data_IF_187269707683
#
_entry.id   IF_187269707683
#
_cell.length_a   1.000
_cell.length_b   1.000
_cell.length_c   1.000
_cell.angle_alpha   90.00
_cell.angle_beta   90.00
_cell.angle_gamma   90.00
#
_symmetry.space_group_name_H-M   'P 1'
#
loop_
_entity.id
_entity.type
_entity.pdbx_description
1 polymer ?
#
# COMPACT_ATOMS: atom_id res chain seq x y z
N UNK A 1 -14.26 7.69 -5.42
CA UNK A 1 -14.02 8.20 -3.59
C UNK A 1 -12.73 7.65 -3.06
N UNK A 2 -12.87 6.42 -2.82
CA UNK A 2 -12.41 5.79 -1.65
C UNK A 2 -11.67 4.95 -2.93
N UNK A 3 -10.03 5.87 -3.02
CA UNK A 3 -8.92 5.22 -4.18
C UNK A 3 -7.87 5.75 -3.35
N UNK A 4 -6.29 4.92 -3.49
CA UNK A 4 -5.32 5.65 -2.51
C UNK A 4 -4.94 6.58 -3.67
N UNK A 5 -5.10 6.75 -4.99
CA UNK A 5 -4.88 7.49 -6.23
C UNK A 5 -5.74 9.23 -5.42
N UNK A 6 -6.78 9.18 -5.20
CA UNK A 6 -7.61 9.80 -5.06
C UNK A 6 -7.06 10.41 -3.41
N UNK A 7 -6.70 9.42 -2.72
CA UNK A 7 -6.18 10.01 -1.18
C UNK A 7 -4.90 11.19 -1.59
N UNK A 8 -4.01 10.77 -2.70
CA UNK A 8 -2.85 10.89 -2.42
C UNK A 8 -2.84 12.60 -3.45
N UNK A 9 -3.70 12.38 -4.45
CA UNK A 9 -3.92 13.94 -5.27
C UNK A 9 -4.33 15.20 -4.33
N UNK A 10 -5.51 14.55 -3.34
CA UNK A 10 -6.01 16.03 -2.77
C UNK A 10 -5.92 15.20 -1.36
N UNK A 11 -4.74 16.64 -0.34
CA UNK A 11 -4.28 16.29 0.69
C UNK A 11 -5.19 16.91 1.71
N UNK A 12 -6.10 18.22 0.94
CA UNK A 12 -7.12 18.63 2.09
C UNK A 12 -8.00 18.05 2.27
N UNK A 13 -8.62 17.00 2.48
CA UNK A 13 -9.41 16.24 2.82
C UNK A 13 -10.36 16.46 3.98
N UNK A 14 -11.31 17.00 4.30
CA UNK A 14 -12.39 17.62 5.05
C UNK A 14 -12.31 15.84 6.48
N UNK A 15 -12.82 16.07 7.68
CA UNK A 15 -13.00 15.06 8.70
C UNK A 15 -14.14 14.31 7.94
N UNK A 16 -14.96 14.35 7.71
CA UNK A 16 -16.27 13.93 7.01
C UNK A 16 -16.18 12.78 6.19
N UNK A 17 -15.20 13.51 5.43
CA UNK A 17 -14.93 12.79 3.95
C UNK A 17 -14.02 11.83 4.36
N UNK A 18 -12.62 12.16 5.31
CA UNK A 18 -11.82 10.74 6.11
C UNK A 18 -12.59 9.67 6.46
N UNK A 19 -13.92 10.30 7.42
CA UNK A 19 -14.74 9.17 8.20
C UNK A 19 -15.66 8.06 7.31
N UNK A 20 -16.16 9.05 6.32
CA UNK A 20 -16.58 7.96 4.78
C UNK A 20 -16.05 7.38 4.08
N UNK A 21 -14.54 7.30 3.91
CA UNK A 21 -13.78 6.33 3.45
C UNK A 21 -13.28 5.55 4.43
N UNK A 22 -12.65 5.76 5.49
CA UNK A 22 -12.97 4.79 6.58
C UNK A 22 -13.97 3.69 6.81
N UNK A 23 -15.44 4.17 6.63
CA UNK A 23 -16.66 3.48 6.62
C UNK A 23 -16.57 2.48 5.34
N UNK A 24 -16.19 3.11 4.06
CA UNK A 24 -16.42 2.54 2.78
C UNK A 24 -14.99 1.49 2.65
N UNK A 25 -14.02 1.11 3.97
CA UNK A 25 -12.95 0.37 3.96
C UNK A 25 -11.49 0.26 3.02
N UNK A 26 -10.59 -0.27 3.36
CA UNK A 26 -9.63 -0.41 2.81
C UNK A 26 -9.75 -0.59 1.19
N UNK A 27 -9.23 0.08 0.43
CA UNK A 27 -8.63 -0.88 -1.40
C UNK A 27 -7.86 -1.64 -1.00
N UNK A 28 -8.33 -3.24 -1.48
CA UNK A 28 -7.53 -4.67 -1.27
C UNK A 28 -8.10 -5.13 -3.15
N UNK A 29 -6.88 -4.29 -3.74
CA UNK A 29 -6.70 -5.00 -5.21
C UNK A 29 -5.74 -5.78 -5.57
N UNK A 30 -6.22 -6.25 -6.51
CA UNK A 30 -5.20 -7.56 -7.76
C UNK A 30 -4.16 -6.61 -7.93
N UNK A 31 -2.66 -6.60 -7.48
CA UNK A 31 -1.64 -5.95 -7.82
C UNK A 31 -0.31 -6.98 -8.81
N UNK A 32 0.01 -6.40 -9.83
CA UNK A 32 0.71 -7.07 -10.24
C UNK A 32 2.56 -6.76 -10.60
N UNK A 33 2.74 -7.19 -9.08
CA UNK A 33 4.29 -6.87 -8.50
C UNK A 33 5.09 -8.25 -8.71
N UNK A 34 5.82 -7.96 -9.04
CA UNK A 34 7.10 -8.79 -9.09
C UNK A 34 8.19 -8.48 -8.65
N UNK A 35 9.28 -9.27 -7.92
CA UNK A 35 10.62 -8.96 -8.00
C UNK A 35 11.46 -10.34 -8.50
N UNK A 36 12.12 -10.17 -8.66
CA UNK A 36 13.41 -11.32 -9.01
C UNK A 36 14.51 -10.19 -8.54
N UNK A 37 15.16 -11.34 -7.65
CA UNK A 37 15.95 -11.48 -6.33
C UNK A 37 17.66 -12.54 -7.08
N UNK A 38 18.63 -11.56 -6.97
CA UNK A 38 19.81 -12.60 -7.41
C UNK A 38 20.40 -12.91 -6.11
N UNK A 39 20.79 -14.28 -5.61
CA UNK A 39 21.53 -14.56 -4.24
C UNK A 39 22.42 -16.03 -4.73
N UNK A 40 24.04 -15.96 -4.44
CA UNK A 40 24.57 -17.17 -4.60
C UNK A 40 24.48 -17.93 -6.21
N UNK A 41 24.59 -17.55 -7.30
CA UNK A 41 23.97 -17.95 -8.22
C UNK A 41 22.85 -18.74 -8.41
N UNK A 42 21.63 -18.01 -7.71
CA UNK A 42 20.00 -18.72 -8.50
C UNK A 42 19.06 -17.07 -8.10
N UNK A 43 18.25 -17.34 -8.95
CA UNK A 43 17.55 -16.45 -9.25
C UNK A 43 16.31 -16.77 -8.26
N UNK A 44 15.49 -15.54 -7.65
CA UNK A 44 14.15 -16.11 -6.96
C UNK A 44 13.39 -15.03 -7.20
N UNK A 45 12.31 -15.32 -7.90
CA UNK A 45 11.08 -14.71 -8.32
C UNK A 45 9.92 -14.58 -6.96
N UNK A 46 9.73 -13.75 -6.60
CA UNK A 46 8.38 -13.21 -5.92
C UNK A 46 7.60 -12.48 -6.28
N UNK A 47 6.28 -13.31 -6.11
CA UNK A 47 5.44 -12.68 -6.91
C UNK A 47 4.45 -12.20 -5.45
N UNK A 48 3.51 -10.92 -5.47
CA UNK A 48 2.83 -10.32 -4.67
C UNK A 48 1.46 -11.09 -4.59
N UNK A 49 1.08 -11.38 -3.69
CA UNK A 49 -0.12 -12.46 -3.18
C UNK A 49 -1.01 -11.76 -2.22
N UNK A 50 -2.33 -11.69 -2.57
CA UNK A 50 -3.35 -10.88 -1.65
C UNK A 50 -3.60 -11.20 -0.48
N UNK A 51 -2.91 -12.93 -0.06
CA UNK A 51 -3.35 -12.89 1.34
C UNK A 51 -2.22 -11.88 2.22
N UNK A 52 -1.36 -11.51 1.73
CA UNK A 52 -0.61 -9.79 2.49
C UNK A 52 -1.77 -9.10 2.65
N UNK A 53 -2.94 -8.62 2.73
CA UNK A 53 -3.88 -7.64 3.07
C UNK A 53 -4.64 -8.41 4.12
N UNK A 54 -4.74 -10.02 3.97
CA UNK A 54 -5.14 -10.31 5.61
C UNK A 54 -4.35 -10.45 6.29
N UNK A 55 -3.38 -10.51 6.31
CA UNK A 55 -1.90 -10.69 7.34
C UNK A 55 -1.69 -9.21 7.78
N UNK A 56 -2.19 -8.46 6.75
CA UNK A 56 -1.72 -7.00 7.29
C UNK A 56 -2.98 -5.91 7.30
N UNK A 57 -3.85 -5.95 8.07
CA UNK A 57 -5.19 -5.33 7.73
C UNK A 57 -4.76 -3.89 7.40
N UNK A 58 -3.98 -3.14 7.77
CA UNK A 58 -3.46 -1.62 7.84
C UNK A 58 -3.24 -1.53 6.56
N UNK A 59 -2.76 -2.61 5.55
CA UNK A 59 -2.30 -2.48 4.33
C UNK A 59 -3.50 -2.15 3.07
N UNK A 60 -2.57 -1.84 1.95
CA UNK A 60 -4.15 -1.79 0.90
C UNK A 60 -2.89 -1.23 0.05
N UNK A 61 -4.07 -1.37 -1.09
CA UNK A 61 -3.10 -1.10 -2.69
C UNK A 61 -3.54 0.05 -3.72
N UNK A 62 -2.74 0.52 -4.64
CA UNK A 62 -3.01 0.83 -5.52
C UNK A 62 -2.89 0.59 -6.92
N UNK A 63 -3.67 0.05 -7.79
CA UNK A 63 -3.70 -0.49 -9.47
C UNK A 63 -2.98 0.93 -10.38
N UNK A 64 -3.26 2.06 -10.04
CA UNK A 64 -2.86 2.90 -10.66
C UNK A 64 -0.82 3.30 -10.64
N UNK A 65 -0.88 3.09 -9.44
CA UNK A 65 0.86 3.30 -9.48
C UNK A 65 1.33 1.84 -8.72
N UNK A 66 0.66 1.05 -8.99
CA UNK A 66 1.50 -1.01 -9.29
C UNK A 66 1.73 -1.04 -7.66
N UNK A 67 1.54 -0.11 -6.18
CA UNK A 67 2.24 -0.32 -5.05
C UNK A 67 1.47 -0.17 -4.22
N UNK A 68 1.77 -0.57 -2.79
CA UNK A 68 1.36 -1.02 -1.67
C UNK A 68 1.17 0.58 -0.58
N UNK A 69 0.43 0.40 0.11
CA UNK A 69 0.61 1.73 0.89
C UNK A 69 0.05 1.58 2.36
N UNK A 70 -0.19 2.37 3.06
CA UNK A 70 -0.76 2.15 4.70
C UNK A 70 -2.03 2.97 4.32
N UNK A 71 -3.22 2.31 4.70
CA UNK A 71 -4.59 3.17 4.58
C UNK A 71 -4.12 3.85 5.80
N UNK A 72 -4.27 3.79 7.02
CA UNK A 72 -4.72 4.57 7.89
C UNK A 72 -3.77 5.46 7.76
N UNK A 73 -2.55 5.81 7.51
CA UNK A 73 -1.99 6.87 6.91
C UNK A 73 -2.24 8.03 6.38
N UNK A 74 -2.51 7.39 5.17
CA UNK A 74 -3.38 8.43 3.94
C UNK A 74 -4.38 8.62 4.74
N UNK A 75 -5.43 7.83 5.33
CA UNK A 75 -6.67 8.75 5.47
C UNK A 75 -6.45 9.92 6.83
N UNK A 76 -5.65 9.08 7.99
CA UNK A 76 -5.36 10.12 8.74
C UNK A 76 -4.64 11.47 8.72
N UNK A 77 -3.87 11.21 7.34
CA UNK A 77 -2.50 12.15 7.79
C UNK A 77 -1.39 12.00 7.88
N UNK A 78 -1.24 10.91 8.10
CA UNK A 78 0.32 10.66 9.02
C UNK A 78 1.64 11.35 8.23
N UNK A 79 2.72 10.82 9.12
CA UNK A 79 3.87 11.36 8.87
C UNK A 79 4.17 11.03 7.07
N UNK A 80 4.84 12.15 6.92
CA UNK A 80 5.70 11.69 5.17
C UNK A 80 6.55 10.76 5.18
N UNK A 81 6.08 9.73 4.49
CA UNK A 81 7.08 8.88 4.57
C UNK A 81 6.72 7.67 3.28
N UNK A 82 7.41 6.82 2.60
CA UNK A 82 7.03 5.82 1.49
C UNK A 82 5.75 5.53 2.06
N UNK A 83 5.03 4.88 2.19
CA UNK A 83 3.79 4.59 2.82
C UNK A 83 2.89 5.42 2.47
N UNK A 84 2.90 6.86 2.41
CA UNK A 84 2.03 7.97 2.60
C UNK A 84 2.18 8.65 0.93
N UNK A 85 3.26 8.34 0.59
CA UNK A 85 3.90 9.28 -1.09
C UNK A 85 4.01 8.19 -1.86
N UNK A 86 4.91 7.70 -1.92
CA UNK A 86 5.38 7.04 -3.20
C UNK A 86 5.01 5.61 -3.39
N UNK A 87 4.67 5.14 -1.91
CA UNK A 87 4.48 3.35 -1.98
C UNK A 87 5.67 2.32 -1.81
N UNK A 88 5.08 1.37 -1.93
CA UNK A 88 5.99 0.31 -1.46
C UNK A 88 5.85 -0.73 -2.60
N UNK A 89 6.49 -0.81 -3.57
CA UNK A 89 6.86 -2.13 -4.51
C UNK A 89 7.16 -3.52 -3.83
N UNK A 90 7.31 -3.92 -2.83
CA UNK A 90 7.30 -5.34 -2.48
C UNK A 90 7.23 -5.17 -0.75
N UNK A 91 6.82 -6.20 -0.13
CA UNK A 91 6.31 -6.58 1.27
C UNK A 91 7.79 -7.02 1.80
N UNK A 92 9.10 -7.26 1.22
CA UNK A 92 10.20 -7.94 1.63
C UNK A 92 10.54 -5.94 2.45
N UNK A 93 9.77 -5.02 2.04
CA UNK A 93 10.42 -4.22 2.49
C UNK A 93 9.64 -3.60 3.71
N UNK A 94 8.73 -4.16 4.30
CA UNK A 94 7.90 -4.26 5.69
C UNK A 94 8.74 -4.70 6.73
N UNK A 95 9.51 -5.70 6.20
CA UNK A 95 10.52 -6.00 7.73
C UNK A 95 11.38 -5.26 7.47
N UNK A 96 12.38 -4.78 8.63
CA UNK A 96 13.90 -4.34 8.84
C UNK A 96 13.94 -5.67 8.90
N UNK A 97 15.47 -6.02 8.27
CA UNK A 97 16.06 -7.75 8.35
C UNK A 97 16.40 -7.64 9.86
N UNK A 98 15.39 -8.00 10.52
CA UNK A 98 15.41 -8.56 11.82
C UNK A 98 16.80 -9.82 11.97
#
# INVERSE_FOLDING_TARGET
>A
MNSVDFLLTNKDITYEIRTEIKRLGRPIPDLIISKTDVRKSRNYSRNFNNSVYDRFKWLCGCPKRNKLFCFICLVMGGNQSAWTQEGLGFVTNIWPKI
#
